data_IF_276564523398
#
_entry.id   IF_276564523398
#
_cell.length_a   1.000
_cell.length_b   1.000
_cell.length_c   1.000
_cell.angle_alpha   90.00
_cell.angle_beta   90.00
_cell.angle_gamma   90.00
#
_symmetry.space_group_name_H-M   'P 1'
#
loop_
_entity.id
_entity.type
_entity.pdbx_description
1 polymer ?
#
# COMPACT_ATOMS: atom_id res chain seq x y z
N UNK A 1 31.02 -47.01 -51.77
CA UNK A 1 30.28 -46.88 -50.53
C UNK A 1 28.71 -47.26 -51.25
N UNK A 2 27.61 -47.57 -50.16
CA UNK A 2 27.21 -48.93 -50.40
C UNK A 2 25.84 -48.52 -50.12
N UNK A 3 24.45 -48.22 -50.78
CA UNK A 3 23.36 -47.60 -50.26
C UNK A 3 23.21 -48.33 -48.65
N UNK A 4 23.52 -49.16 -47.79
CA UNK A 4 23.07 -49.58 -46.59
C UNK A 4 23.92 -48.55 -46.10
N UNK A 5 25.12 -48.14 -46.34
CA UNK A 5 25.88 -46.85 -45.29
C UNK A 5 25.35 -45.75 -45.41
N UNK A 6 25.00 -45.21 -46.82
CA UNK A 6 24.11 -43.94 -46.63
C UNK A 6 23.23 -44.24 -45.86
N UNK A 7 21.91 -45.10 -45.70
CA UNK A 7 20.89 -45.71 -44.49
C UNK A 7 21.39 -45.28 -43.19
N UNK A 8 22.59 -46.01 -42.86
CA UNK A 8 23.12 -45.83 -41.36
C UNK A 8 23.54 -44.44 -41.12
N UNK A 9 24.29 -43.48 -42.02
CA UNK A 9 24.60 -42.30 -42.23
C UNK A 9 23.47 -41.56 -41.50
N UNK A 10 22.30 -41.47 -42.72
CA UNK A 10 21.51 -41.03 -42.63
C UNK A 10 20.56 -41.12 -41.25
N UNK A 11 20.79 -41.86 -40.74
CA UNK A 11 19.63 -42.55 -39.40
C UNK A 11 20.46 -42.05 -38.34
N UNK A 12 22.34 -42.14 -38.36
CA UNK A 12 23.17 -41.47 -37.12
C UNK A 12 22.29 -39.81 -37.75
N UNK A 13 22.38 -39.60 -38.44
CA UNK A 13 22.26 -37.82 -38.36
C UNK A 13 20.84 -37.32 -37.93
N UNK A 14 20.07 -38.41 -37.98
CA UNK A 14 18.16 -38.11 -37.71
C UNK A 14 18.34 -38.40 -36.07
N UNK A 15 19.07 -39.71 -35.92
CA UNK A 15 19.53 -39.24 -34.30
C UNK A 15 19.60 -38.70 -33.59
N UNK A 16 20.94 -38.03 -34.23
CA UNK A 16 21.50 -36.75 -33.20
C UNK A 16 20.55 -35.87 -33.76
N UNK A 17 19.37 -35.37 -34.90
CA UNK A 17 18.33 -34.26 -34.42
C UNK A 17 17.96 -34.52 -33.86
N UNK A 18 17.18 -35.66 -33.79
CA UNK A 18 15.91 -35.75 -32.48
C UNK A 18 16.48 -35.83 -31.06
N UNK A 19 18.00 -35.70 -30.87
CA UNK A 19 18.39 -35.09 -29.39
C UNK A 19 18.76 -34.32 -29.69
N UNK A 20 19.53 -33.25 -30.43
CA UNK A 20 18.89 -31.95 -30.37
C UNK A 20 17.75 -31.24 -29.92
N UNK A 21 17.10 -31.69 -30.52
CA UNK A 21 15.17 -31.21 -30.57
C UNK A 21 15.18 -31.14 -29.43
N UNK A 22 15.19 -32.70 -28.68
CA UNK A 22 15.04 -32.60 -27.57
C UNK A 22 15.66 -31.96 -26.28
N UNK A 23 16.81 -31.58 -26.40
CA UNK A 23 17.40 -30.85 -25.84
C UNK A 23 17.78 -29.71 -25.77
N UNK A 24 16.87 -28.94 -26.84
CA UNK A 24 16.24 -27.46 -27.05
C UNK A 24 15.23 -27.54 -26.09
N UNK A 25 13.84 -28.27 -26.67
CA UNK A 25 12.35 -28.53 -25.74
C UNK A 25 13.32 -28.37 -24.23
N UNK A 26 14.07 -29.00 -23.55
CA UNK A 26 14.28 -29.53 -22.02
C UNK A 26 15.16 -27.86 -22.16
N UNK A 27 15.82 -27.18 -22.79
CA UNK A 27 16.56 -25.97 -22.50
C UNK A 27 15.09 -24.81 -22.58
N UNK A 28 14.32 -25.12 -23.26
CA UNK A 28 12.73 -23.92 -23.26
C UNK A 28 12.68 -24.12 -21.45
N UNK A 29 12.24 -25.26 -21.76
CA UNK A 29 11.03 -25.61 -20.58
C UNK A 29 11.87 -25.29 -19.33
N UNK A 30 13.40 -25.40 -18.95
CA UNK A 30 14.29 -24.65 -18.06
C UNK A 30 14.18 -23.03 -18.15
N UNK A 31 14.18 -22.36 -19.21
CA UNK A 31 13.97 -20.97 -18.73
C UNK A 31 12.55 -20.37 -18.51
N UNK A 32 11.77 -21.25 -19.20
CA UNK A 32 10.20 -20.98 -18.78
C UNK A 32 10.22 -21.13 -17.21
N UNK A 33 10.54 -21.54 -16.80
CA UNK A 33 10.61 -22.23 -15.14
C UNK A 33 11.43 -21.53 -14.21
N UNK A 34 12.86 -20.95 -14.91
CA UNK A 34 13.58 -19.95 -14.26
C UNK A 34 12.66 -18.63 -14.48
N UNK A 35 12.03 -18.58 -15.29
CA UNK A 35 11.05 -17.14 -15.63
C UNK A 35 9.93 -17.15 -14.25
N UNK A 36 9.06 -18.12 -14.49
CA UNK A 36 7.92 -18.06 -13.37
C UNK A 36 8.46 -18.26 -11.86
N UNK A 37 9.70 -18.71 -11.48
CA UNK A 37 10.07 -18.70 -10.65
C UNK A 37 10.82 -17.35 -9.86
N UNK A 38 11.51 -16.89 -10.85
CA UNK A 38 11.78 -15.08 -10.88
C UNK A 38 10.40 -14.40 -10.15
N UNK A 39 9.18 -14.54 -11.07
CA UNK A 39 8.26 -13.64 -11.21
C UNK A 39 8.10 -14.14 -8.94
N UNK A 40 7.28 -15.19 -9.31
CA UNK A 40 7.50 -15.43 -7.57
C UNK A 40 8.28 -14.71 -6.63
N UNK A 41 9.17 -15.12 -6.90
CA UNK A 41 10.68 -14.42 -5.93
C UNK A 41 10.50 -12.78 -5.92
N UNK A 42 10.64 -12.08 -7.03
CA UNK A 42 10.06 -10.77 -6.89
C UNK A 42 8.86 -10.41 -6.31
N UNK A 43 8.10 -11.51 -6.01
CA UNK A 43 6.51 -10.99 -5.74
C UNK A 43 6.78 -11.20 -3.96
N UNK A 44 7.85 -12.33 -3.74
CA UNK A 44 7.98 -12.49 -2.61
C UNK A 44 8.86 -11.50 -1.75
N UNK A 45 9.70 -10.87 -2.09
CA UNK A 45 10.47 -10.21 -2.03
C UNK A 45 9.97 -8.42 -1.71
N UNK A 46 9.28 -8.35 -2.72
CA UNK A 46 8.08 -7.11 -2.15
C UNK A 46 7.32 -7.47 -0.99
N UNK A 47 6.69 -8.23 -0.76
CA UNK A 47 6.38 -8.57 0.44
C UNK A 47 6.70 -8.70 1.65
N UNK A 48 8.18 -9.20 1.27
CA UNK A 48 8.75 -9.16 2.55
C UNK A 48 9.15 -7.89 3.69
N UNK A 49 9.65 -7.01 2.19
CA UNK A 49 10.03 -5.45 2.46
C UNK A 49 8.72 -5.00 3.26
N UNK A 50 7.60 -4.76 2.72
CA UNK A 50 6.42 -4.74 3.20
C UNK A 50 6.37 -5.08 5.06
N UNK A 51 6.48 -6.34 4.81
CA UNK A 51 6.63 -7.35 6.51
C UNK A 51 7.15 -7.07 7.68
N UNK A 52 8.86 -6.63 6.80
CA UNK A 52 9.35 -6.03 7.76
C UNK A 52 9.46 -4.68 8.60
N UNK A 53 9.04 -3.96 7.46
CA UNK A 53 8.11 -2.23 7.92
C UNK A 53 7.24 -2.13 8.99
N UNK A 54 6.31 -3.48 8.41
CA UNK A 54 5.19 -3.16 9.84
C UNK A 54 5.60 -4.33 11.41
N UNK A 55 6.51 -5.25 10.65
CA UNK A 55 7.30 -5.75 12.22
C UNK A 55 7.90 -4.69 12.73
N UNK A 56 8.86 -3.84 12.13
CA UNK A 56 9.55 -2.89 12.86
C UNK A 56 8.82 -1.97 13.73
N UNK A 57 7.47 -1.52 13.01
CA UNK A 57 6.84 -0.51 13.24
C UNK A 57 5.74 -1.03 14.57
N UNK A 58 5.78 -2.74 14.64
CA UNK A 58 4.94 -3.01 15.66
C UNK A 58 3.28 -3.59 15.38
N UNK A 59 3.25 -3.16 13.91
CA UNK A 59 2.06 -3.41 13.78
C UNK A 59 1.44 -4.95 13.48
N UNK A 60 2.95 -5.66 13.04
CA UNK A 60 2.73 -6.99 12.42
C UNK A 60 3.09 -7.73 14.21
N UNK A 61 2.74 -8.53 14.37
CA UNK A 61 2.72 -9.35 15.33
C UNK A 61 3.51 -11.00 14.79
N UNK A 62 4.94 -11.15 15.66
CA UNK A 62 5.86 -12.00 15.04
C UNK A 62 5.19 -13.71 15.41
N UNK A 63 3.95 -13.60 16.30
CA UNK A 63 3.07 -15.01 16.27
C UNK A 63 2.13 -15.54 15.33
N UNK A 64 2.04 -14.11 13.85
CA UNK A 64 1.00 -13.62 12.89
C UNK A 64 2.18 -14.63 11.56
N UNK A 65 3.11 -15.11 11.53
CA UNK A 65 3.80 -15.35 10.16
C UNK A 65 3.01 -16.65 10.02
N UNK A 66 2.87 -16.28 8.89
CA UNK A 66 2.14 -17.72 7.73
C UNK A 66 3.52 -19.13 7.97
N UNK A 67 2.85 -20.28 8.35
CA UNK A 67 3.75 -21.27 8.00
C UNK A 67 4.05 -21.18 6.62
N UNK A 68 5.65 -21.40 6.28
CA UNK A 68 6.05 -21.71 5.69
C UNK A 68 6.96 -23.03 5.66
N UNK A 69 6.44 -23.64 6.20
CA UNK A 69 7.15 -25.73 5.95
C UNK A 69 6.93 -26.13 4.65
N UNK A 70 5.63 -25.81 4.44
CA UNK A 70 5.29 -26.63 3.01
C UNK A 70 6.58 -25.87 1.30
N UNK A 71 6.11 -25.25 1.49
CA UNK A 71 7.36 -24.19 0.71
C UNK A 71 8.98 -24.23 0.62
N UNK A 72 9.12 -24.32 1.57
CA UNK A 72 10.47 -24.80 1.94
C UNK A 72 10.93 -25.90 2.04
N UNK A 73 9.92 -26.98 2.32
CA UNK A 73 10.19 -28.29 1.92
C UNK A 73 10.52 -29.14 0.27
N UNK A 74 9.23 -28.17 -0.23
CA UNK A 74 9.46 -28.35 -2.00
C UNK A 74 10.74 -27.68 -2.48
N UNK A 75 11.13 -26.41 -2.12
CA UNK A 75 12.11 -25.90 -2.11
C UNK A 75 13.36 -26.59 -2.07
N UNK A 76 13.52 -27.20 -0.59
CA UNK A 76 14.80 -28.57 -0.60
C UNK A 76 14.47 -30.04 -1.25
N UNK A 77 13.22 -30.55 -1.70
CA UNK A 77 12.83 -31.05 -2.92
C UNK A 77 13.46 -30.96 -4.26
N UNK A 78 13.23 -29.63 -4.88
CA UNK A 78 13.76 -29.38 -5.98
C UNK A 78 15.21 -28.97 -6.33
N UNK A 79 16.02 -28.50 -5.42
CA UNK A 79 17.10 -28.39 -4.80
C UNK A 79 17.77 -29.57 -4.84
N UNK A 80 17.41 -30.33 -4.17
CA UNK A 80 17.68 -31.48 -3.99
C UNK A 80 18.00 -32.19 -5.27
N UNK A 81 17.07 -32.28 -6.42
CA UNK A 81 16.40 -33.16 -7.49
C UNK A 81 17.61 -32.32 -8.68
N UNK A 82 17.29 -31.02 -8.32
CA UNK A 82 18.31 -30.31 -9.91
C UNK A 82 19.68 -30.82 -9.52
N UNK A 83 20.54 -31.06 -8.44
CA UNK A 83 21.96 -31.40 -8.06
C UNK A 83 22.06 -32.91 -8.93
N UNK A 84 21.36 -33.36 -8.78
CA UNK A 84 21.56 -34.78 -9.84
C UNK A 84 21.03 -34.68 -11.09
N UNK A 85 19.76 -33.91 -11.73
CA UNK A 85 19.51 -34.15 -12.66
C UNK A 85 19.16 -33.34 -13.27
N UNK A 86 19.46 -31.56 -14.05
CA UNK A 86 18.82 -30.33 -14.66
C UNK A 86 17.69 -30.46 -14.72
N UNK A 87 17.20 -31.57 -15.93
CA UNK A 87 16.25 -31.86 -16.01
C UNK A 87 14.79 -31.94 -15.33
N UNK A 88 15.17 -32.34 -14.05
CA UNK A 88 14.32 -32.72 -13.22
C UNK A 88 12.72 -31.47 -12.76
N UNK A 89 13.61 -30.54 -12.68
CA UNK A 89 13.13 -29.14 -13.44
C UNK A 89 11.90 -29.64 -14.14
N UNK A 90 11.91 -30.15 -15.07
CA UNK A 90 11.12 -30.36 -16.69
C UNK A 90 10.15 -31.17 -16.09
N UNK A 91 10.13 -32.15 -15.20
CA UNK A 91 9.11 -33.57 -15.29
C UNK A 91 8.97 -33.85 -13.84
N UNK A 92 7.44 -34.46 -14.21
CA UNK A 92 6.65 -34.88 -12.76
C UNK A 92 6.02 -33.40 -12.45
N UNK A 93 5.09 -33.44 -11.11
CA UNK A 93 4.44 -32.59 -10.22
C UNK A 93 5.33 -31.77 -9.10
N UNK A 94 6.63 -31.99 -9.68
CA UNK A 94 7.42 -31.00 -8.47
C UNK A 94 7.62 -29.81 -8.34
N UNK A 95 7.94 -29.26 -9.48
CA UNK A 95 7.71 -27.97 -10.08
C UNK A 95 6.48 -27.18 -9.74
N UNK A 96 5.66 -27.74 -10.08
CA UNK A 96 3.75 -27.13 -9.76
C UNK A 96 3.73 -27.56 -8.93
N UNK A 97 4.05 -28.48 -7.55
CA UNK A 97 3.76 -28.55 -6.43
C UNK A 97 4.65 -27.05 -5.59
N UNK A 98 5.88 -27.08 -6.23
CA UNK A 98 6.22 -25.62 -5.43
C UNK A 98 6.13 -24.27 -5.80
N UNK A 99 5.72 -24.43 -7.56
CA UNK A 99 5.01 -22.81 -7.38
C UNK A 99 3.77 -23.21 -6.72
N UNK A 100 2.68 -23.52 -6.86
CA UNK A 100 1.57 -23.21 -6.34
C UNK A 100 1.67 -22.97 -4.59
N UNK A 101 2.96 -23.70 -3.88
CA UNK A 101 3.03 -23.77 -2.43
C UNK A 101 3.54 -22.33 -2.38
N UNK A 102 3.86 -21.56 -3.25
CA UNK A 102 4.74 -20.07 -2.98
C UNK A 102 3.67 -19.45 -2.96
N UNK A 103 3.23 -19.52 -4.11
CA UNK A 103 1.76 -18.48 -4.69
C UNK A 103 0.78 -18.41 -3.69
N UNK A 104 0.33 -19.95 -3.00
CA UNK A 104 -0.77 -19.86 -1.96
C UNK A 104 0.32 -18.68 -0.82
N UNK A 105 1.29 -19.34 -0.38
CA UNK A 105 1.98 -18.43 0.40
C UNK A 105 1.93 -17.25 0.11
N UNK A 106 2.68 -16.89 -0.55
CA UNK A 106 2.57 -15.15 -1.37
C UNK A 106 1.63 -14.46 -1.07
N UNK A 107 0.27 -15.31 -0.78
CA UNK A 107 -1.15 -14.84 -1.61
C UNK A 107 -1.58 -14.37 -0.11
N UNK A 108 -1.67 -15.15 0.68
CA UNK A 108 -1.64 -14.98 2.25
C UNK A 108 -1.16 -14.65 2.69
N UNK A 109 0.06 -13.85 2.61
CA UNK A 109 1.17 -13.25 3.53
C UNK A 109 0.39 -11.42 2.81
N UNK A 110 0.35 -10.81 1.46
CA UNK A 110 -0.43 -10.26 0.75
C UNK A 110 -1.43 -9.88 1.97
N UNK A 111 -2.44 -10.98 2.19
CA UNK A 111 -3.74 -10.86 2.77
C UNK A 111 -3.31 -10.50 4.14
N UNK A 112 -2.73 -11.32 4.67
CA UNK A 112 -2.02 -10.89 6.12
C UNK A 112 -1.67 -9.10 6.34
N UNK A 113 -0.83 -9.16 5.17
CA UNK A 113 -0.03 -7.69 5.81
C UNK A 113 -0.93 -6.54 5.50
N UNK A 114 -1.52 -6.37 4.38
CA UNK A 114 -3.29 -5.74 3.66
C UNK A 114 -4.20 -5.74 5.15
N UNK A 115 -4.37 -6.48 5.53
CA UNK A 115 -5.27 -6.70 6.53
C UNK A 115 -4.79 -5.50 7.57
N UNK A 116 -4.01 -6.11 7.99
CA UNK A 116 -2.88 -5.53 9.54
C UNK A 116 -2.45 -4.20 9.25
N UNK A 117 -2.27 -3.58 7.84
CA UNK A 117 -2.01 -2.62 7.21
C UNK A 117 -3.38 -1.39 7.36
N UNK A 118 -4.40 -2.26 6.96
CA UNK A 118 -5.90 -0.82 6.75
C UNK A 118 -6.48 -0.92 8.15
N UNK A 119 -6.22 -1.96 9.17
CA UNK A 119 -6.89 -1.90 10.11
C UNK A 119 -5.84 -0.90 11.42
N UNK A 120 -4.19 -0.71 11.01
CA UNK A 120 -3.71 0.26 11.57
C UNK A 120 -3.80 1.66 10.92
N UNK A 121 -3.91 1.97 9.68
CA UNK A 121 -4.64 3.24 9.04
C UNK A 121 -5.51 3.55 9.52
N UNK A 122 -6.79 2.53 9.90
CA UNK A 122 -8.13 2.97 10.10
C UNK A 122 -8.37 3.38 11.82
N UNK A 123 -7.40 3.19 12.37
CA UNK A 123 -7.22 3.21 14.10
C UNK A 123 -6.31 4.35 14.16
N UNK A 124 -5.39 4.94 13.37
CA UNK A 124 -4.21 5.77 13.30
C UNK A 124 -4.30 6.93 12.74
N UNK A 125 -5.46 6.84 11.42
CA UNK A 125 -5.73 8.45 10.65
C UNK A 125 -6.40 9.05 11.24
N UNK A 126 -5.94 10.59 11.57
CA UNK A 126 -6.35 11.48 11.87
C UNK A 126 -7.72 11.51 11.45
N UNK A 127 -9.29 11.94 12.28
CA UNK A 127 -10.21 12.44 11.56
C UNK A 127 -10.41 13.78 11.14
N UNK A 128 -10.70 14.08 9.92
CA UNK A 128 -11.17 15.56 9.87
C UNK A 128 -12.02 15.64 9.68
N UNK A 129 -13.03 17.04 10.51
CA UNK A 129 -14.58 16.99 10.73
C UNK A 129 -14.99 17.98 9.42
N UNK A 130 -15.40 17.54 8.68
CA UNK A 130 -16.25 18.69 7.42
C UNK A 130 -16.19 19.63 7.97
N UNK A 131 -16.96 19.95 8.94
CA UNK A 131 -17.86 20.75 9.26
C UNK A 131 -16.75 22.19 10.57
N UNK A 132 -15.64 21.01 10.67
CA UNK A 132 -14.94 22.35 11.64
C UNK A 132 -13.53 23.22 10.17
N UNK A 133 -13.68 22.11 9.28
CA UNK A 133 -13.11 22.97 7.83
C UNK A 133 -13.96 23.91 7.14
N UNK A 134 -15.11 23.89 7.45
CA UNK A 134 -16.15 24.51 6.68
C UNK A 134 -16.58 26.06 7.24
N UNK A 135 -16.37 25.77 8.59
CA UNK A 135 -15.91 26.78 9.79
C UNK A 135 -15.06 27.93 9.44
N UNK A 136 -13.92 27.14 9.56
CA UNK A 136 -12.65 28.03 9.51
C UNK A 136 -11.94 28.52 8.21
N UNK A 137 -12.60 28.21 6.66
CA UNK A 137 -12.09 28.19 5.67
C UNK A 137 -12.27 29.59 5.21
N UNK A 138 -12.93 30.59 5.78
CA UNK A 138 -13.41 32.48 4.95
C UNK A 138 -12.55 32.98 6.80
N UNK A 139 -11.55 32.46 7.52
CA UNK A 139 -10.65 32.80 8.51
C UNK A 139 -9.41 33.05 8.30
N UNK A 140 -8.72 33.53 9.50
CA UNK A 140 -7.35 33.90 9.61
C UNK A 140 -6.60 32.52 9.68
N UNK A 141 -7.44 31.30 9.99
CA UNK A 141 -7.12 29.95 9.52
C UNK A 141 -7.09 29.42 8.08
N UNK A 142 -7.27 30.63 7.01
CA UNK A 142 -7.92 29.69 5.45
C UNK A 142 -6.46 28.92 5.11
N UNK A 143 -5.54 29.69 5.36
CA UNK A 143 -3.81 28.90 5.18
C UNK A 143 -3.95 27.11 5.71
N UNK A 144 -3.50 27.07 6.92
CA UNK A 144 -4.40 25.83 7.77
C UNK A 144 -5.11 24.67 7.04
N UNK A 145 -6.40 25.22 6.86
CA UNK A 145 -7.38 24.50 6.12
C UNK A 145 -6.87 24.02 5.36
N UNK A 146 -6.04 25.33 4.48
CA UNK A 146 -5.93 24.66 2.70
C UNK A 146 -4.72 23.57 3.09
N UNK A 147 -4.10 23.24 3.71
CA UNK A 147 -2.82 22.98 4.06
C UNK A 147 -3.42 21.58 4.51
N UNK A 148 -4.21 21.22 5.64
CA UNK A 148 -5.11 20.65 6.13
C UNK A 148 -5.61 19.30 5.02
N UNK A 149 -6.04 19.83 4.15
CA UNK A 149 -7.01 19.01 2.90
C UNK A 149 -6.11 19.28 1.85
N UNK A 150 -4.80 19.22 1.68
CA UNK A 150 -3.58 19.01 0.93
C UNK A 150 -2.87 18.15 1.63
N UNK A 151 -2.67 17.89 3.13
CA UNK A 151 -1.61 17.00 3.81
C UNK A 151 -2.71 15.86 3.62
N UNK A 152 -4.14 15.97 4.38
CA UNK A 152 -5.14 14.78 4.12
C UNK A 152 -5.28 13.99 2.91
N UNK A 153 -5.11 14.96 1.78
CA UNK A 153 -5.17 13.70 0.33
C UNK A 153 -4.02 13.45 0.20
N UNK A 154 -2.82 13.76 0.21
CA UNK A 154 -1.68 13.08 0.60
C UNK A 154 -1.42 11.69 1.65
N UNK A 155 -1.87 12.37 2.30
CA UNK A 155 -1.70 10.93 3.41
C UNK A 155 -2.98 10.12 2.87
N UNK A 156 -3.95 10.12 2.46
CA UNK A 156 -4.90 8.95 2.01
C UNK A 156 -4.42 8.39 0.82
N UNK A 157 -3.43 9.37 -0.11
CA UNK A 157 -3.16 8.56 -1.49
C UNK A 157 -1.96 7.90 -0.92
N UNK A 158 -1.32 8.18 -0.16
CA UNK A 158 0.20 7.27 0.32
C UNK A 158 -0.68 5.62 1.08
N UNK A 159 -1.71 6.15 1.94
CA UNK A 159 -2.37 5.01 2.88
C UNK A 159 -3.00 3.86 2.27
N UNK A 160 -2.66 4.04 0.57
CA UNK A 160 -3.93 3.41 0.25
C UNK A 160 -3.04 1.97 0.04
N UNK A 161 -1.87 2.00 -0.43
CA UNK A 161 -0.94 1.05 -0.58
C UNK A 161 0.08 0.57 0.75
N UNK A 162 0.10 -0.67 1.18
CA UNK A 162 1.08 -0.90 2.57
C UNK A 162 2.53 -0.53 1.43
N UNK A 163 3.57 0.22 2.42
CA UNK A 163 4.66 0.40 2.25
C UNK A 163 5.33 -0.29 2.48
N UNK A 164 6.14 -0.49 1.25
CA UNK A 164 7.76 -1.24 0.75
C UNK A 164 9.18 -0.95 1.72
N UNK A 165 9.05 0.20 2.00
CA UNK A 165 10.05 0.43 2.88
C UNK A 165 9.49 1.63 4.19
N UNK A 166 10.87 2.02 4.95
CA UNK A 166 10.91 2.83 6.31
C UNK A 166 10.32 4.19 5.64
N UNK A 167 11.06 4.56 4.65
CA UNK A 167 11.01 6.09 4.29
C UNK A 167 9.46 6.27 3.78
N UNK A 168 8.55 5.37 3.03
CA UNK A 168 7.08 5.73 3.10
C UNK A 168 6.73 5.91 3.84
N UNK A 169 6.78 4.79 4.86
CA UNK A 169 6.03 4.84 6.33
C UNK A 169 6.40 5.86 6.98
N UNK A 170 7.40 6.22 7.28
CA UNK A 170 7.83 7.61 8.02
C UNK A 170 7.20 8.99 7.49
N UNK A 171 7.11 8.96 6.30
CA UNK A 171 6.43 10.05 5.11
C UNK A 171 5.11 9.97 6.06
N UNK A 172 4.30 8.61 5.50
CA UNK A 172 2.77 8.81 6.09
C UNK A 172 2.56 9.43 7.92
N UNK A 173 3.46 9.21 8.82
CA UNK A 173 3.77 9.10 10.39
C UNK A 173 3.66 10.60 10.73
N UNK A 174 4.90 11.34 9.74
CA UNK A 174 4.99 12.75 9.43
C UNK A 174 4.07 13.46 8.92
N UNK A 175 3.10 13.41 7.92
CA UNK A 175 1.87 13.94 7.13
C UNK A 175 1.07 13.79 8.49
N UNK A 176 0.51 12.43 9.28
CA UNK A 176 -0.56 12.40 10.44
C UNK A 176 -0.29 12.88 11.85
N UNK A 177 1.25 13.66 12.04
CA UNK A 177 1.42 14.24 13.07
C UNK A 177 1.29 15.93 12.65
N UNK A 178 1.40 16.53 11.52
CA UNK A 178 1.50 17.45 10.87
C UNK A 178 0.09 17.64 10.87
N UNK A 179 -0.78 16.93 10.80
CA UNK A 179 -2.31 16.72 10.13
C UNK A 179 -2.81 16.72 11.79
N UNK A 180 -2.56 16.47 12.44
CA UNK A 180 -2.87 16.85 13.96
C UNK A 180 -2.66 18.14 14.60
N UNK A 181 -1.31 18.27 14.94
CA UNK A 181 -0.96 19.58 14.90
C UNK A 181 -1.34 20.88 14.16
N UNK A 182 -1.96 20.90 13.30
CA UNK A 182 -2.65 21.72 12.46
C UNK A 182 -3.81 21.46 13.04
N UNK A 183 -4.78 20.55 13.13
CA UNK A 183 -6.03 20.10 14.08
C UNK A 183 -6.22 20.78 15.38
N UNK A 184 -4.78 20.76 15.63
CA UNK A 184 -5.12 21.16 17.59
C UNK A 184 -4.77 22.59 17.31
N UNK A 185 -4.54 23.35 16.47
CA UNK A 185 -4.05 24.72 16.43
C UNK A 185 -5.41 25.64 15.61
N UNK A 186 -6.37 24.36 15.12
CA UNK A 186 -7.73 25.43 14.78
C UNK A 186 -9.10 25.35 16.58
N UNK A 187 -9.17 26.67 16.45
CA UNK A 187 -10.23 26.84 17.67
C UNK A 187 -11.17 26.11 17.54
N UNK A 188 -11.91 25.22 18.31
CA UNK A 188 -12.75 24.74 18.54
C UNK A 188 -14.18 25.19 19.37
N UNK A 189 -15.47 25.69 18.89
CA UNK A 189 -16.54 26.06 19.09
C UNK A 189 -17.36 24.87 19.77
N UNK A 190 -17.42 24.73 21.39
CA UNK A 190 -18.33 24.11 21.97
C UNK A 190 -19.36 24.23 22.08
N UNK A 191 -19.89 25.64 22.02
CA UNK A 191 -21.27 26.14 22.11
C UNK A 191 -21.97 26.63 20.58
N UNK A 192 -22.98 25.41 20.54
CA UNK A 192 -23.92 25.74 19.29
C UNK A 192 -24.10 27.10 19.02
N UNK A 193 -23.88 27.99 19.69
CA UNK A 193 -24.17 29.18 18.85
C UNK A 193 -23.09 30.12 18.04
N UNK A 194 -21.95 30.19 18.58
CA UNK A 194 -20.31 30.02 18.10
C UNK A 194 -20.71 29.08 17.09
N UNK A 195 -20.51 27.51 16.91
CA UNK A 195 -21.19 26.87 15.88
C UNK A 195 -21.65 27.35 14.37
N UNK A 196 -23.19 27.81 15.15
CA UNK A 196 -24.33 27.93 14.05
C UNK A 196 -23.79 29.38 13.37
N UNK A 197 -22.77 30.14 13.91
CA UNK A 197 -22.22 31.78 13.42
C UNK A 197 -21.08 31.58 12.41
N UNK A 198 -20.22 30.47 12.99
CA UNK A 198 -19.07 30.35 11.80
C UNK A 198 -19.74 29.29 10.93
N UNK A 199 -20.58 28.69 10.71
CA UNK A 199 -20.75 28.07 9.81
C UNK A 199 -21.75 29.35 8.58
N UNK A 200 -22.50 29.97 9.78
CA UNK A 200 -23.58 30.64 8.76
C UNK A 200 -22.13 32.22 7.85
N UNK A 201 -21.54 32.23 8.43
CA UNK A 201 -20.53 33.46 8.00
C UNK A 201 -19.41 32.44 6.67
N UNK A 202 -19.40 30.86 7.21
CA UNK A 202 -18.92 30.37 5.87
C UNK A 202 -19.66 30.50 4.55
N UNK A 203 -21.39 30.75 4.50
CA UNK A 203 -21.99 31.14 3.71
C UNK A 203 -21.80 32.20 2.50
N UNK A 204 -21.92 32.32 1.52
CA UNK A 204 -22.55 33.01 0.48
C UNK A 204 -23.25 34.18 0.37
N UNK A 205 -24.30 33.97 1.63
CA UNK A 205 -25.06 34.94 1.89
C UNK A 205 -24.02 36.20 3.35
N UNK A 206 -23.00 35.29 3.85
CA UNK A 206 -22.39 35.33 5.30
C UNK A 206 -23.75 35.22 6.51
N UNK A 207 -22.99 35.47 7.76
CA UNK A 207 -24.29 35.18 8.84
C UNK A 207 -25.24 37.07 9.25
N UNK A 208 -26.23 36.34 9.36
CA UNK A 208 -27.05 37.53 10.15
C UNK A 208 -27.00 37.93 11.19
N UNK A 209 -26.51 39.45 11.37
CA UNK A 209 -26.65 40.23 12.48
C UNK A 209 -27.31 39.35 13.98
N UNK A 210 -28.54 38.64 13.74
CA UNK A 210 -29.31 37.77 14.94
C UNK A 210 -28.21 36.87 15.30
N UNK A 211 -27.35 36.29 14.55
CA UNK A 211 -26.43 35.29 15.03
C UNK A 211 -25.46 36.04 16.14
N UNK A 212 -25.45 37.01 15.67
CA UNK A 212 -23.66 37.78 16.63
C UNK A 212 -24.42 37.89 18.13
N UNK A 213 -24.11 36.98 18.81
CA UNK A 213 -24.69 36.55 20.16
C UNK A 213 -23.79 37.30 20.93
N UNK A 214 -24.17 37.76 22.36
CA UNK A 214 -22.41 38.12 23.48
C UNK A 214 -22.15 37.37 23.73
N UNK A 215 -22.14 35.43 23.66
CA UNK A 215 -21.36 34.43 23.44
C UNK A 215 -20.58 33.94 22.47
N UNK A 216 -21.14 34.67 20.88
CA UNK A 216 -20.38 34.23 20.18
C UNK A 216 -19.30 36.04 19.93
N UNK A 217 -19.31 36.47 20.02
CA UNK A 217 -18.43 38.09 20.61
C UNK A 217 -17.52 37.86 21.33
N UNK A 218 -18.21 37.36 22.24
CA UNK A 218 -16.67 37.22 23.77
C UNK A 218 -15.97 36.19 23.42
N UNK A 219 -16.21 34.72 22.45
CA UNK A 219 -15.64 34.11 21.86
C UNK A 219 -14.98 33.89 20.39
N UNK A 220 -14.90 35.03 19.94
CA UNK A 220 -14.57 35.62 18.74
C UNK A 220 -12.95 36.24 19.27
N UNK A 221 -13.33 37.54 20.60
CA UNK A 221 -12.62 38.03 20.82
C UNK A 221 -11.24 36.90 21.50
N UNK A 222 -11.77 35.92 22.30
CA UNK A 222 -10.90 35.04 22.96
C UNK A 222 -9.68 34.03 22.11
N UNK A 223 -10.21 33.74 20.96
CA UNK A 223 -9.63 33.46 19.84
C UNK A 223 -9.00 34.42 18.95
N UNK A 224 -9.10 35.57 19.12
CA UNK A 224 -8.67 36.90 18.33
C UNK A 224 -9.27 36.73 16.95
N UNK A 225 -10.03 36.08 16.58
CA UNK A 225 -10.79 36.18 15.16
C UNK A 225 -11.73 37.35 14.72
N UNK A 226 -11.99 38.31 15.79
CA UNK A 226 -12.99 39.32 15.72
C UNK A 226 -12.97 40.35 14.17
N UNK A 227 -11.27 40.27 14.44
CA UNK A 227 -10.85 41.49 13.10
C UNK A 227 -11.59 40.67 11.47
N UNK A 228 -11.85 39.20 11.50
CA UNK A 228 -11.78 38.36 10.31
C UNK A 228 -12.79 38.71 9.68
N UNK A 229 -14.16 39.18 10.57
CA UNK A 229 -15.31 39.56 10.34
C UNK A 229 -15.88 40.67 10.18
N UNK A 230 -17.01 41.13 8.99
CA UNK A 230 -16.97 42.34 8.71
C UNK A 230 -18.32 42.75 8.36
N UNK A 231 -19.29 43.76 8.76
CA UNK A 231 -20.22 43.53 8.60
C UNK A 231 -20.70 44.51 7.03
N UNK A 232 -21.32 44.09 6.12
CA UNK A 232 -21.52 44.31 4.89
C UNK A 232 -23.39 44.65 4.64
N UNK A 233 -23.34 45.65 4.09
CA UNK A 233 -24.94 46.55 3.74
C UNK A 233 -25.55 45.44 2.94
N UNK A 234 -26.24 45.10 2.97
CA UNK A 234 -27.28 44.43 1.66
C UNK A 234 -27.55 45.63 1.09
N UNK A 235 -27.21 45.81 -0.17
CA UNK A 235 -27.95 46.89 -1.11
C UNK A 235 -29.29 46.55 -2.16
#
# INVERSE_FOLDING_TARGET
MNLLEHCKQANEKLAKLANAEKANDVAENIRNRSSELRETSESLVGVSASAVVLLDAGILKELQLIDDSKPRMHLTEIRQKLKDDPSAITSGRTFTNLKKSLQTYTEKAIQLINSSWMEFVTEMSPKLDSKLLKQHRNTSFSDTVLKLERNSKEAQKIAKDTPGDALAFSKLKELWAEIREDLASLPQADDPEVQAFLIAVGSETGAGLGLLTDSVRTWLLENQMIEDFSVRRLR
#
